data_IF_471043437816
#
_entry.id   IF_471043437816
#
_cell.length_a   1.000
_cell.length_b   1.000
_cell.length_c   1.000
_cell.angle_alpha   90.00
_cell.angle_beta   90.00
_cell.angle_gamma   90.00
#
_symmetry.space_group_name_H-M   'P 1'
#
loop_
_entity.id
_entity.type
_entity.pdbx_description
1 polymer ?
#
# COMPACT_ATOMS: atom_id res chain seq x y z
N UNK A 1 20.99 27.17 12.12
CA UNK A 1 21.06 28.00 13.28
C UNK A 1 22.74 27.48 13.98
N UNK A 2 23.62 28.46 13.77
CA UNK A 2 25.27 28.16 14.99
C UNK A 2 24.74 27.27 16.14
N UNK A 3 25.94 26.87 16.57
CA UNK A 3 26.14 26.10 17.55
C UNK A 3 27.17 26.27 18.25
N UNK A 4 26.94 26.66 19.65
CA UNK A 4 28.17 27.20 20.62
C UNK A 4 27.70 26.29 21.40
N UNK A 5 29.11 25.58 21.95
CA UNK A 5 29.62 24.64 23.10
C UNK A 5 29.11 25.03 24.26
N UNK A 6 28.68 24.22 25.10
CA UNK A 6 29.23 24.80 26.26
C UNK A 6 28.83 23.04 27.19
N UNK A 7 30.29 22.76 27.59
CA UNK A 7 30.00 21.57 28.65
C UNK A 7 29.86 21.62 30.04
N UNK A 8 28.90 20.39 30.63
CA UNK A 8 28.27 20.34 31.27
C UNK A 8 29.24 19.41 32.29
N UNK A 9 29.12 19.85 33.63
CA UNK A 9 30.00 19.24 34.59
C UNK A 9 30.15 17.25 34.65
N UNK A 10 29.38 16.38 33.61
CA UNK A 10 28.73 15.22 33.67
C UNK A 10 30.00 14.45 32.72
N UNK A 11 30.32 15.36 31.69
CA UNK A 11 31.10 14.77 30.57
C UNK A 11 30.38 14.40 29.14
N UNK A 12 28.98 14.43 29.55
CA UNK A 12 27.76 13.37 28.51
C UNK A 12 27.66 14.63 27.63
N UNK A 13 28.33 14.55 26.31
CA UNK A 13 27.91 15.42 25.33
C UNK A 13 25.92 15.28 24.64
N UNK A 14 24.99 16.13 24.96
CA UNK A 14 24.34 16.34 24.44
C UNK A 14 24.13 16.35 22.89
N UNK A 15 23.54 15.51 21.87
CA UNK A 15 23.50 15.78 20.60
C UNK A 15 22.30 16.87 20.77
N UNK A 16 22.65 18.05 19.79
CA UNK A 16 21.35 18.55 19.19
C UNK A 16 22.03 19.11 17.80
N UNK A 17 20.29 18.30 17.01
CA UNK A 17 20.47 18.47 16.02
C UNK A 17 19.50 19.83 15.09
N UNK A 18 20.43 20.44 14.04
CA UNK A 18 20.58 21.21 13.08
C UNK A 18 19.81 21.03 12.13
N UNK A 19 18.27 21.49 12.31
CA UNK A 19 17.90 21.48 11.01
C UNK A 19 17.58 22.52 10.22
N UNK A 20 17.46 22.68 8.87
CA UNK A 20 17.28 24.26 8.16
C UNK A 20 15.74 23.99 8.25
N UNK A 21 15.01 24.84 8.38
CA UNK A 21 13.56 24.98 8.13
C UNK A 21 13.21 24.87 7.08
N UNK A 22 13.98 25.57 5.64
CA UNK A 22 13.52 25.49 4.24
C UNK A 22 15.04 25.22 3.66
N UNK A 23 14.36 24.87 2.39
CA UNK A 23 15.66 25.13 0.93
C UNK A 23 16.46 26.13 0.87
N UNK A 24 16.10 27.36 1.30
CA UNK A 24 16.07 28.50 1.27
C UNK A 24 17.47 28.84 2.51
N UNK A 25 17.35 28.26 3.60
CA UNK A 25 18.06 28.17 4.42
C UNK A 25 19.61 27.05 4.00
N UNK A 26 19.04 26.23 3.30
CA UNK A 26 20.16 25.13 2.95
C UNK A 26 21.15 26.02 2.20
N UNK A 27 20.72 26.60 0.87
CA UNK A 27 21.25 27.20 -0.46
C UNK A 27 21.95 28.47 0.38
N UNK A 28 21.76 29.29 1.56
CA UNK A 28 22.29 30.60 2.15
C UNK A 28 23.66 29.97 2.66
N UNK A 29 23.56 28.54 3.23
CA UNK A 29 24.62 27.81 3.47
C UNK A 29 26.03 27.79 2.52
N UNK A 30 25.97 27.58 1.49
CA UNK A 30 26.90 27.38 0.10
C UNK A 30 27.33 28.28 -0.28
N UNK A 31 26.76 29.90 0.37
CA UNK A 31 27.79 30.95 -0.35
C UNK A 31 29.09 31.16 -0.01
N UNK A 32 30.10 30.01 0.65
CA UNK A 32 31.26 29.79 0.94
C UNK A 32 32.19 29.11 -0.22
N UNK A 33 31.49 28.12 -1.13
CA UNK A 33 32.65 27.84 -2.14
C UNK A 33 32.03 27.68 -3.85
N UNK A 34 33.36 28.34 -4.74
CA UNK A 34 33.40 28.88 -6.13
C UNK A 34 32.66 27.79 -7.08
N UNK A 35 32.76 26.46 -7.01
CA UNK A 35 32.13 25.26 -7.46
C UNK A 35 30.87 24.68 -7.28
N UNK A 36 30.33 24.89 -6.28
CA UNK A 36 29.11 24.36 -5.62
C UNK A 36 28.80 22.93 -5.50
N UNK A 37 30.33 22.37 -5.79
CA UNK A 37 30.07 20.58 -5.82
C UNK A 37 31.11 20.19 -4.33
N UNK A 38 30.51 18.91 -3.56
CA UNK A 38 31.05 17.97 -2.73
C UNK A 38 31.16 16.93 -2.80
N UNK A 39 32.33 16.45 -2.31
CA UNK A 39 32.94 14.91 -2.10
C UNK A 39 31.51 14.14 -1.48
N UNK A 40 31.05 13.54 -1.38
CA UNK A 40 30.11 11.96 -0.73
C UNK A 40 31.41 11.37 0.17
N UNK A 41 30.88 11.66 1.48
CA UNK A 41 32.03 11.06 2.56
C UNK A 41 31.75 9.40 2.55
N UNK A 42 30.70 8.90 1.68
CA UNK A 42 30.98 7.27 1.63
C UNK A 42 31.51 6.34 0.45
N UNK A 43 31.03 7.12 -0.74
CA UNK A 43 31.83 6.90 -1.93
C UNK A 43 32.83 7.60 -2.15
N UNK A 44 33.26 8.76 -2.05
CA UNK A 44 34.23 10.20 -2.76
C UNK A 44 33.51 10.70 -4.20
N UNK A 45 32.14 10.68 -4.61
CA UNK A 45 32.10 10.21 -5.68
C UNK A 45 31.44 12.24 -5.44
N UNK A 46 31.86 12.96 -6.49
CA UNK A 46 31.80 14.80 -6.25
C UNK A 46 30.01 14.59 -6.79
N UNK A 47 29.31 15.52 -6.57
CA UNK A 47 28.05 16.11 -6.56
C UNK A 47 27.53 17.45 -5.73
N UNK A 48 26.29 17.99 -6.69
CA UNK A 48 25.78 19.15 -6.22
C UNK A 48 24.70 18.88 -5.31
N UNK A 49 24.94 19.05 -4.20
CA UNK A 49 23.75 19.26 -3.08
C UNK A 49 22.64 20.12 -3.49
N UNK A 50 21.25 19.18 -3.69
CA UNK A 50 20.15 19.36 -4.39
C UNK A 50 18.95 19.20 -3.03
N UNK A 51 19.52 18.48 -2.43
CA UNK A 51 18.80 18.21 -0.87
C UNK A 51 18.79 18.86 0.14
N UNK A 52 18.23 18.92 1.14
CA UNK A 52 18.75 19.00 2.51
C UNK A 52 19.19 17.91 3.17
N UNK A 53 18.51 16.63 2.26
CA UNK A 53 18.66 15.24 2.91
C UNK A 53 19.80 14.72 2.47
N UNK A 54 20.72 15.70 1.36
CA UNK A 54 22.28 14.96 1.58
C UNK A 54 23.03 15.57 2.22
N UNK A 55 22.83 16.26 3.29
CA UNK A 55 23.70 16.52 4.45
C UNK A 55 23.55 16.04 5.77
N UNK A 56 24.48 16.30 6.12
CA UNK A 56 24.59 15.33 7.49
C UNK A 56 25.23 15.79 8.60
N UNK A 57 25.05 15.91 9.87
CA UNK A 57 25.92 16.42 11.10
C UNK A 57 26.12 15.00 11.75
N UNK A 58 27.00 14.36 12.30
CA UNK A 58 27.35 13.31 12.80
C UNK A 58 28.47 13.83 13.91
N UNK A 59 28.24 13.38 15.36
CA UNK A 59 30.01 13.25 16.20
C UNK A 59 30.46 15.12 15.80
N UNK A 60 29.42 16.21 15.50
CA UNK A 60 30.07 17.80 15.48
C UNK A 60 30.27 18.31 14.16
N UNK A 61 30.56 16.82 13.14
CA UNK A 61 30.98 17.10 11.38
C UNK A 61 30.26 17.03 10.76
N UNK A 62 30.18 17.92 9.78
CA UNK A 62 29.56 17.80 8.51
C UNK A 62 29.59 16.88 7.51
N UNK A 63 28.60 15.62 7.31
CA UNK A 63 28.58 15.06 5.55
C UNK A 63 27.85 15.36 4.94
N UNK A 64 28.01 14.73 4.28
CA UNK A 64 27.31 14.56 2.42
C UNK A 64 27.49 13.13 1.48
N UNK A 65 25.95 13.02 1.56
CA UNK A 65 25.72 11.87 0.74
C UNK A 65 25.02 12.26 -0.56
N UNK A 66 25.31 11.26 -1.59
CA UNK A 66 24.93 11.23 -3.07
C UNK A 66 24.09 10.97 -3.43
N UNK A 67 23.69 9.93 -1.97
CA UNK A 67 22.10 9.48 -2.75
C UNK A 67 21.53 8.84 -1.30
N UNK A 68 20.49 7.94 -0.96
CA UNK A 68 19.99 7.14 0.63
C UNK A 68 21.00 6.45 0.95
N UNK A 69 21.27 5.56 0.04
CA UNK A 69 22.40 4.53 0.70
C UNK A 69 23.47 4.71 0.84
N UNK A 70 24.24 5.97 0.27
CA UNK A 70 25.43 6.52 0.77
C UNK A 70 25.27 7.24 2.52
N UNK A 71 23.42 7.71 2.57
CA UNK A 71 23.41 8.35 3.61
C UNK A 71 23.35 7.28 4.96
N UNK A 72 22.84 6.54 4.35
CA UNK A 72 22.31 4.83 5.34
C UNK A 72 23.79 4.29 5.89
N UNK A 73 25.04 4.18 5.13
CA UNK A 73 26.31 4.33 5.30
C UNK A 73 27.28 4.98 6.31
N UNK A 74 26.85 6.34 5.83
CA UNK A 74 27.16 7.37 7.13
C UNK A 74 27.03 7.42 8.10
N UNK A 75 25.47 6.91 8.58
CA UNK A 75 25.02 6.96 9.52
C UNK A 75 25.59 5.75 10.77
N UNK A 76 25.21 4.65 9.80
CA UNK A 76 26.03 3.42 10.24
C UNK A 76 27.21 3.35 10.79
N UNK A 77 28.30 4.42 10.37
CA UNK A 77 29.45 4.44 10.45
C UNK A 77 30.64 3.66 9.83
N UNK A 78 30.09 3.45 8.73
CA UNK A 78 30.73 2.06 8.20
C UNK A 78 31.40 3.22 6.76
N UNK A 79 33.06 3.25 7.11
CA UNK A 79 33.84 3.48 6.05
C UNK A 79 33.93 2.19 5.49
N UNK A 80 33.37 2.33 4.08
CA UNK A 80 34.02 1.16 2.84
C UNK A 80 35.32 1.54 2.39
N UNK A 81 36.45 0.58 2.79
CA UNK A 81 37.59 0.10 2.38
C UNK A 81 37.47 0.54 0.45
N UNK A 82 38.76 0.65 -0.50
CA UNK A 82 38.06 1.23 -1.89
C UNK A 82 38.27 -0.50 -2.32
N UNK A 83 37.41 -0.94 -3.49
CA UNK A 83 36.98 -1.94 -3.86
C UNK A 83 39.11 -2.28 -4.63
N UNK A 84 39.69 -1.88 -4.34
CA UNK A 84 40.99 -1.97 -5.10
C UNK A 84 41.71 -2.73 -4.21
N UNK A 85 41.77 -2.19 -2.90
CA UNK A 85 42.42 -2.64 -1.34
C UNK A 85 42.14 -4.25 -0.85
N UNK A 86 40.99 -4.90 -1.95
CA UNK A 86 40.77 -6.48 -1.44
C UNK A 86 41.24 -7.39 -2.55
N UNK A 87 42.63 -7.53 -2.91
CA UNK A 87 43.36 -8.10 -3.47
C UNK A 87 45.36 -8.41 -2.67
N UNK A 88 44.42 -8.68 -1.15
CA UNK A 88 45.38 -9.77 -0.63
C UNK A 88 45.14 -10.26 0.49
N UNK A 89 44.50 -11.53 0.09
CA UNK A 89 44.89 -12.93 1.08
C UNK A 89 44.06 -13.49 0.32
N UNK A 90 44.79 -14.54 -0.17
CA UNK A 90 44.69 -15.86 -1.35
C UNK A 90 43.50 -16.64 -0.26
N UNK A 91 42.73 -17.22 -0.90
CA UNK A 91 41.80 -18.25 -0.36
C UNK A 91 41.80 -19.65 -1.53
N UNK A 92 42.86 -20.02 -1.46
CA UNK A 92 43.36 -21.25 -2.11
C UNK A 92 42.13 -21.84 -2.70
N UNK A 93 42.24 -22.26 -3.83
CA UNK A 93 41.56 -23.33 -4.65
C UNK A 93 41.96 -23.99 -5.55
N UNK A 94 42.37 -25.37 -5.91
CA UNK A 94 43.09 -26.57 -6.36
C UNK A 94 42.62 -26.15 -7.71
N UNK A 95 43.56 -26.21 -8.74
CA UNK A 95 43.05 -27.13 -9.99
C UNK A 95 42.89 -26.69 -11.38
N UNK A 96 43.65 -25.77 -12.29
CA UNK A 96 43.64 -26.33 -13.84
C UNK A 96 42.46 -25.42 -14.54
N UNK A 97 43.20 -24.91 -15.45
CA UNK A 97 42.75 -24.73 -16.68
C UNK A 97 43.80 -23.17 -17.27
N UNK A 98 44.05 -23.21 -18.25
CA UNK A 98 44.91 -22.08 -18.61
C UNK A 98 44.44 -20.82 -19.21
N UNK A 99 45.86 -19.54 -19.16
CA UNK A 99 45.69 -18.35 -19.74
C UNK A 99 45.41 -18.41 -20.89
N UNK A 100 44.40 -17.52 -20.85
CA UNK A 100 43.88 -16.11 -22.45
C UNK A 100 44.76 -14.97 -22.37
N UNK A 101 45.36 -14.52 -23.49
CA UNK A 101 46.19 -13.35 -23.82
C UNK A 101 45.12 -12.09 -23.76
N UNK A 102 45.81 -11.45 -23.12
CA UNK A 102 45.85 -9.62 -22.53
C UNK A 102 45.60 -8.75 -24.22
N UNK A 103 44.53 -8.09 -24.67
CA UNK A 103 44.18 -7.24 -25.57
C UNK A 103 44.54 -6.04 -25.01
N UNK A 104 45.56 -5.18 -25.73
CA UNK A 104 45.89 -4.07 -25.64
C UNK A 104 44.73 -2.75 -26.46
N UNK A 105 44.07 -1.55 -25.86
CA UNK A 105 43.25 -0.91 -26.70
C UNK A 105 43.81 0.14 -28.00
N UNK A 106 42.74 0.32 -28.81
CA UNK A 106 42.59 1.25 -29.38
C UNK A 106 42.69 0.68 -31.07
N UNK A 107 42.26 1.16 -31.73
CA UNK A 107 42.21 2.59 -32.73
C UNK A 107 40.53 2.51 -33.62
N UNK A 108 40.59 4.34 -33.53
CA UNK A 108 39.60 5.09 -34.01
C UNK A 108 39.25 4.36 -35.93
N UNK A 109 38.12 4.48 -35.95
CA UNK A 109 37.74 4.69 -37.78
C UNK A 109 36.48 4.26 -38.30
N UNK A 110 36.10 5.85 -38.78
CA UNK A 110 35.03 5.32 -40.05
C UNK A 110 33.65 5.30 -39.90
N UNK A 111 32.78 5.91 -39.91
CA UNK A 111 31.64 6.26 -40.21
C UNK A 111 31.05 5.34 -41.39
N UNK A 112 30.13 4.83 -41.59
CA UNK A 112 29.18 4.67 -42.23
C UNK A 112 27.48 4.67 -42.18
N UNK A 113 27.00 5.23 -42.43
CA UNK A 113 25.60 5.95 -42.69
C UNK A 113 24.79 4.39 -42.82
N UNK A 114 24.22 3.97 -41.71
CA UNK A 114 23.03 2.84 -42.62
C UNK A 114 21.89 2.83 -42.06
N UNK A 115 20.64 2.75 -42.82
CA UNK A 115 19.49 3.01 -43.01
C UNK A 115 18.47 2.06 -41.91
N UNK A 116 17.55 2.20 -41.26
CA UNK A 116 17.16 1.90 -40.28
C UNK A 116 16.16 0.36 -40.68
N UNK A 117 15.93 -0.92 -39.45
CA UNK A 117 15.84 -1.98 -40.64
C UNK A 117 14.14 -1.63 -40.08
N UNK A 118 13.56 -2.06 -41.44
CA UNK A 118 11.81 -1.76 -41.79
C UNK A 118 11.59 -2.48 -40.31
N UNK A 119 10.23 -2.39 -39.68
CA UNK A 119 9.48 -3.15 -38.82
C UNK A 119 9.39 -4.12 -38.88
N UNK A 120 9.19 -5.24 -37.54
CA UNK A 120 8.80 -6.61 -37.93
C UNK A 120 7.67 -6.69 -37.87
N UNK A 121 6.96 -7.83 -38.78
CA UNK A 121 5.51 -8.19 -38.68
C UNK A 121 5.07 -8.70 -37.54
N UNK A 122 4.06 -8.39 -37.71
CA UNK A 122 2.90 -8.47 -36.72
C UNK A 122 2.18 -10.06 -36.06
N UNK A 123 2.89 -9.88 -35.04
CA UNK A 123 2.85 -11.33 -33.88
C UNK A 123 1.69 -12.03 -33.77
N UNK A 124 1.95 -13.49 -34.62
CA UNK A 124 0.11 -14.18 -34.42
C UNK A 124 0.47 -14.90 -32.60
N UNK A 125 -0.88 -14.72 -32.58
CA UNK A 125 -1.08 -15.36 -31.18
C UNK A 125 -0.58 -16.57 -30.76
N UNK A 126 0.44 -16.78 -30.08
CA UNK A 126 1.22 -17.79 -29.95
C UNK A 126 0.15 -18.86 -29.07
N UNK A 127 -0.03 -20.07 -28.78
CA UNK A 127 -0.85 -20.80 -28.11
C UNK A 127 0.04 -20.79 -26.40
N UNK A 128 -0.77 -20.53 -25.26
CA UNK A 128 -0.10 -20.60 -23.91
C UNK A 128 -0.06 -22.05 -23.76
N UNK A 129 0.58 -22.56 -22.52
CA UNK A 129 0.61 -23.94 -21.93
C UNK A 129 -0.82 -23.92 -21.42
N UNK A 130 -1.02 -24.74 -21.21
CA UNK A 130 -2.23 -25.37 -20.45
C UNK A 130 -2.28 -25.20 -18.54
N UNK A 131 -2.46 -24.05 -17.91
CA UNK A 131 -1.79 -24.03 -16.84
C UNK A 131 -3.02 -24.87 -16.01
N UNK A 132 -2.42 -25.99 -15.17
CA UNK A 132 -3.44 -26.35 -14.15
C UNK A 132 -4.19 -25.31 -13.51
N UNK A 133 -5.85 -26.51 -13.64
CA UNK A 133 -6.82 -25.57 -12.88
C UNK A 133 -6.26 -25.53 -11.21
N UNK A 134 -6.93 -23.61 -10.78
CA UNK A 134 -6.19 -23.64 -9.31
C UNK A 134 -7.01 -24.28 -8.35
N UNK A 135 -6.11 -24.81 -7.84
CA UNK A 135 -6.82 -25.33 -6.47
C UNK A 135 -8.20 -25.14 -6.12
N UNK A 136 -9.20 -25.73 -6.31
CA UNK A 136 -10.59 -25.20 -5.41
C UNK A 136 -10.24 -24.96 -4.21
N UNK A 137 -11.07 -23.52 -3.48
CA UNK A 137 -11.35 -23.72 -2.52
C UNK A 137 -12.36 -24.48 -1.79
N UNK A 138 -12.13 -25.18 -0.67
CA UNK A 138 -13.34 -25.96 0.01
C UNK A 138 -14.18 -25.43 0.64
N UNK A 139 -15.94 -25.34 0.33
CA UNK A 139 -16.77 -24.30 0.46
C UNK A 139 -16.73 -24.53 2.23
N UNK A 140 -16.14 -25.67 2.55
CA UNK A 140 -16.26 -25.27 4.51
C UNK A 140 -15.74 -24.28 5.13
N UNK A 141 -13.92 -23.95 4.24
CA UNK A 141 -13.20 -23.03 4.68
C UNK A 141 -13.77 -21.74 4.26
N UNK A 142 -14.56 -21.74 3.11
CA UNK A 142 -15.52 -20.52 2.95
C UNK A 142 -16.16 -19.56 4.33
N UNK A 143 -17.26 -20.95 4.79
CA UNK A 143 -18.14 -20.93 5.72
C UNK A 143 -17.81 -20.41 6.64
N UNK A 144 -16.60 -20.72 7.27
CA UNK A 144 -15.95 -20.53 8.76
C UNK A 144 -15.13 -19.09 8.44
N UNK A 145 -14.98 -18.42 7.02
CA UNK A 145 -14.44 -17.20 7.17
C UNK A 145 -15.38 -15.68 6.85
N UNK A 146 -16.88 -16.41 6.73
CA UNK A 146 -17.74 -15.69 6.74
C UNK A 146 -18.56 -14.75 7.94
N UNK A 147 -18.09 -13.51 8.41
CA UNK A 147 -18.54 -12.87 9.53
C UNK A 147 -20.10 -12.48 9.18
N UNK A 148 -20.97 -12.20 10.36
CA UNK A 148 -22.73 -11.48 10.13
C UNK A 148 -22.11 -9.98 9.53
N UNK A 149 -23.13 -9.17 9.81
CA UNK A 149 -22.79 -7.95 9.58
C UNK A 149 -21.49 -7.23 9.91
N UNK A 150 -20.64 -7.13 9.21
CA UNK A 150 -19.20 -6.34 9.58
C UNK A 150 -19.81 -4.91 9.75
N UNK A 151 -19.23 -4.36 11.15
CA UNK A 151 -19.51 -2.92 11.44
C UNK A 151 -18.27 -2.67 10.91
N UNK A 152 -16.96 -3.20 10.70
CA UNK A 152 -15.90 -2.62 10.15
C UNK A 152 -15.28 -3.46 9.27
N UNK A 153 -15.49 -2.67 7.79
CA UNK A 153 -15.29 -3.54 6.74
C UNK A 153 -14.06 -3.05 5.83
N UNK A 154 -13.00 -3.77 5.89
CA UNK A 154 -12.00 -3.35 5.14
C UNK A 154 -11.85 -3.68 3.99
N UNK A 155 -11.75 -2.71 2.87
CA UNK A 155 -11.79 -2.76 1.53
C UNK A 155 -10.35 -3.36 0.48
N UNK A 156 -9.68 -4.39 0.93
CA UNK A 156 -8.47 -4.74 1.07
C UNK A 156 -8.00 -5.32 -0.74
N UNK A 157 -7.01 -5.44 -1.44
CA UNK A 157 -6.63 -6.08 -2.39
C UNK A 157 -5.26 -5.66 -2.71
N UNK A 158 -4.21 -6.79 -2.70
CA UNK A 158 -2.77 -6.92 -3.51
C UNK A 158 -2.55 -6.23 -4.70
N UNK A 159 -3.32 -6.05 -5.68
CA UNK A 159 -3.05 -5.74 -6.62
C UNK A 159 -3.62 -4.48 -7.25
N UNK A 160 -2.61 -3.39 -7.83
CA UNK A 160 -3.15 -2.14 -8.13
C UNK A 160 -4.52 -1.84 -8.98
N UNK A 161 -5.18 -0.99 -9.08
CA UNK A 161 -6.25 -0.42 -10.04
C UNK A 161 -6.95 -1.47 -9.92
N UNK A 162 -7.69 -2.62 -8.59
CA UNK A 162 -8.82 -3.08 -8.48
C UNK A 162 -9.88 -2.62 -8.06
N UNK A 163 -10.63 -1.45 -7.96
CA UNK A 163 -10.67 -0.67 -7.74
C UNK A 163 -11.50 -0.26 -6.43
N UNK A 164 -10.01 -0.69 -5.62
CA UNK A 164 -10.31 -0.54 -3.93
C UNK A 164 -10.70 0.81 -3.24
N UNK A 165 -10.28 2.17 -4.10
CA UNK A 165 -10.72 3.36 -3.46
C UNK A 165 -12.17 4.09 -3.94
N UNK A 166 -12.53 3.67 -5.04
CA UNK A 166 -13.78 3.62 -5.85
C UNK A 166 -14.92 2.87 -4.94
N UNK A 167 -14.62 1.40 -4.62
CA UNK A 167 -15.65 0.55 -3.86
C UNK A 167 -15.34 1.34 -2.63
N UNK A 168 -14.93 1.42 -1.80
CA UNK A 168 -14.93 2.05 -0.65
C UNK A 168 -15.84 3.30 -0.57
N UNK A 169 -15.35 4.37 -1.29
CA UNK A 169 -15.95 5.46 -1.81
C UNK A 169 -17.74 5.05 -1.71
N UNK A 170 -17.93 4.25 -2.64
CA UNK A 170 -19.40 4.29 -3.21
C UNK A 170 -19.93 3.31 -1.87
N UNK A 171 -19.17 2.56 -1.75
CA UNK A 171 -20.29 1.73 -0.19
C UNK A 171 -20.43 2.37 0.60
N UNK A 172 -19.22 3.82 0.87
CA UNK A 172 -19.51 4.49 2.33
C UNK A 172 -20.58 5.35 1.86
N UNK A 173 -20.54 5.97 0.66
CA UNK A 173 -21.99 7.13 0.34
C UNK A 173 -22.68 5.97 0.11
N UNK A 174 -23.13 5.25 -0.70
CA UNK A 174 -24.38 4.67 -0.80
C UNK A 174 -25.51 4.27 0.78
N UNK A 175 -24.46 3.37 1.52
CA UNK A 175 -24.80 3.51 3.65
C UNK A 175 -24.92 4.55 3.51
N UNK A 176 -24.32 5.74 3.16
CA UNK A 176 -24.73 6.83 4.46
C UNK A 176 -26.07 7.54 3.47
N UNK A 177 -26.83 7.42 2.43
CA UNK A 177 -27.29 7.99 1.49
C UNK A 177 -29.09 6.81 2.04
N UNK A 178 -28.31 6.01 2.36
CA UNK A 178 -29.41 4.99 3.14
C UNK A 178 -29.67 5.22 4.50
N UNK A 179 -29.11 6.50 5.26
CA UNK A 179 -29.78 7.03 6.69
C UNK A 179 -28.25 6.20 7.72
N UNK A 180 -27.51 5.26 7.22
CA UNK A 180 -26.64 5.28 7.87
C UNK A 180 -25.42 6.04 8.60
N UNK A 181 -24.77 6.13 9.82
CA UNK A 181 -23.78 6.59 9.86
C UNK A 181 -22.49 5.98 9.64
N UNK A 182 -21.77 6.65 9.06
CA UNK A 182 -20.32 6.08 8.18
C UNK A 182 -19.01 6.80 8.31
N UNK A 183 -18.36 6.06 8.68
CA UNK A 183 -16.90 6.74 8.77
C UNK A 183 -16.77 5.62 7.42
N UNK A 184 -15.42 6.89 6.63
CA UNK A 184 -14.49 6.23 5.48
C UNK A 184 -13.07 6.87 6.12
N UNK A 185 -12.65 5.48 6.46
CA UNK A 185 -10.84 5.59 6.86
C UNK A 185 -9.85 5.48 5.49
N UNK A 186 -8.99 6.52 5.13
CA UNK A 186 -8.12 6.44 3.61
C UNK A 186 -7.03 5.93 4.85
N UNK A 187 -6.40 4.57 4.12
CA UNK A 187 -4.90 4.42 4.73
C UNK A 187 -4.00 4.25 3.71
N UNK A 188 -4.12 4.71 2.85
CA UNK A 188 -3.48 4.73 1.57
C UNK A 188 -2.69 6.00 1.78
N UNK A 189 -1.25 6.08 1.22
CA UNK A 189 -0.28 7.27 1.64
C UNK A 189 -0.71 8.55 0.46
N UNK A 190 -1.44 7.80 -0.85
CA UNK A 190 -2.13 8.22 -1.86
C UNK A 190 -2.79 9.70 -1.27
N UNK A 191 -3.72 9.36 -0.36
CA UNK A 191 -5.08 10.47 -0.42
C UNK A 191 -6.02 10.84 -1.15
N UNK A 192 -6.24 8.87 -1.76
CA UNK A 192 -6.92 9.13 -2.82
C UNK A 192 -8.89 9.23 -2.66
N UNK A 193 -8.93 8.91 -1.57
CA UNK A 193 -10.60 9.10 -1.13
C UNK A 193 -10.61 10.56 -1.05
N UNK A 194 -9.77 11.65 -0.25
CA UNK A 194 -10.17 12.92 0.24
C UNK A 194 -10.13 13.44 -1.36
N UNK A 195 -9.36 13.42 -2.51
CA UNK A 195 -9.21 13.44 -3.92
C UNK A 195 -10.25 13.18 -4.47
N UNK A 196 -11.06 11.92 -4.36
CA UNK A 196 -11.92 11.79 -5.18
C UNK A 196 -13.60 12.07 -4.58
N UNK A 197 -13.19 13.16 -3.53
CA UNK A 197 -14.36 13.88 -2.78
C UNK A 197 -14.31 15.10 -3.23
N UNK A 198 -13.59 16.01 -3.71
CA UNK A 198 -13.01 17.13 -3.55
C UNK A 198 -12.84 17.73 -2.34
N UNK A 199 -12.31 16.82 -0.81
CA UNK A 199 -12.26 17.21 0.21
C UNK A 199 -10.87 17.87 0.40
N UNK A 200 -10.48 18.76 1.10
CA UNK A 200 -9.12 19.05 1.90
C UNK A 200 -9.52 19.20 3.35
N UNK A 201 -8.41 18.53 3.72
CA UNK A 201 -7.98 19.11 4.84
C UNK A 201 -6.55 18.95 5.68
N UNK A 202 -6.28 19.55 6.82
CA UNK A 202 -4.89 19.93 7.11
C UNK A 202 -4.28 18.32 8.67
N UNK A 203 -5.48 17.84 8.52
CA UNK A 203 -5.54 16.76 9.67
C UNK A 203 -5.57 15.59 9.02
N UNK A 204 -5.31 14.22 9.04
CA UNK A 204 -5.21 13.45 8.45
C UNK A 204 -4.91 12.36 9.27
N UNK A 205 -4.74 10.72 8.97
CA UNK A 205 -5.14 9.39 9.69
C UNK A 205 -3.09 9.85 10.43
N UNK A 206 -2.40 10.01 9.71
CA UNK A 206 -1.24 10.50 10.57
C UNK A 206 -1.27 11.46 11.97
N UNK A 207 -2.13 12.47 12.13
CA UNK A 207 -2.47 13.21 13.39
C UNK A 207 -3.10 12.35 14.12
N UNK A 208 -3.47 11.30 13.83
CA UNK A 208 -4.79 10.27 14.66
C UNK A 208 -3.07 9.39 15.41
N UNK A 209 -2.95 9.08 14.31
CA UNK A 209 -1.78 7.42 15.00
C UNK A 209 -0.59 8.24 15.56
N UNK A 210 0.20 9.39 15.11
CA UNK A 210 1.24 9.89 15.86
C UNK A 210 1.16 11.10 16.54
N UNK A 211 0.49 11.92 16.18
CA UNK A 211 0.10 13.18 17.43
C UNK A 211 -1.13 12.99 18.46
N UNK A 212 -1.45 11.99 18.43
CA UNK A 212 -2.66 11.37 19.43
C UNK A 212 -3.61 12.29 19.50
N UNK A 213 -4.50 13.04 18.00
CA UNK A 213 -5.75 13.42 18.02
C UNK A 213 -6.63 12.55 18.16
N UNK A 214 -8.14 12.83 18.58
CA UNK A 214 -8.94 11.79 18.77
C UNK A 214 -9.27 11.90 17.11
N UNK A 215 -10.58 10.98 17.02
CA UNK A 215 -11.06 10.98 15.72
C UNK A 215 -11.55 12.06 15.57
N UNK A 216 -12.38 12.56 16.75
CA UNK A 216 -13.23 13.73 16.40
C UNK A 216 -12.71 14.68 15.71
N UNK A 217 -11.32 15.20 15.48
CA UNK A 217 -10.80 16.29 15.60
C UNK A 217 -10.01 16.29 14.16
N UNK A 218 -10.04 14.79 13.71
CA UNK A 218 -9.13 14.95 12.57
C UNK A 218 -10.88 14.31 11.12
N UNK A 219 -11.42 13.50 11.91
CA UNK A 219 -12.32 13.79 10.35
C UNK A 219 -12.85 15.15 9.85
N UNK A 220 -13.51 14.72 9.09
CA UNK A 220 -14.17 15.78 7.78
C UNK A 220 -15.34 15.37 7.34
N UNK A 221 -16.99 16.25 7.81
CA UNK A 221 -17.88 15.59 6.72
C UNK A 221 -17.88 15.81 5.43
N UNK A 222 -18.49 14.79 4.73
CA UNK A 222 -18.02 14.78 3.33
C UNK A 222 -19.59 14.39 2.59
N UNK A 223 -20.61 14.54 3.67
CA UNK A 223 -21.84 14.20 3.17
C UNK A 223 -22.64 14.09 4.14
N UNK A 224 -24.02 14.46 3.98
CA UNK A 224 -24.98 14.10 5.32
C UNK A 224 -24.53 12.32 5.87
N UNK A 225 -24.45 12.58 6.97
CA UNK A 225 -23.84 10.59 7.70
C UNK A 225 -22.29 10.15 7.16
N UNK A 226 -22.18 10.89 6.46
CA UNK A 226 -20.39 10.68 5.59
C UNK A 226 -19.22 11.34 6.54
N UNK A 227 -18.64 10.52 7.13
CA UNK A 227 -17.14 11.68 7.70
C UNK A 227 -16.21 10.79 7.00
N UNK A 228 -15.20 11.48 6.57
CA UNK A 228 -13.72 10.48 5.99
C UNK A 228 -12.95 11.70 6.82
N UNK A 229 -12.17 10.02 7.62
CA UNK A 229 -10.72 10.36 8.08
C UNK A 229 -9.88 9.98 6.99
N UNK A 230 -9.13 11.07 6.55
CA UNK A 230 -8.19 11.43 5.20
C UNK A 230 -6.70 10.86 5.57
N UNK A 231 -6.03 10.28 4.24
CA UNK A 231 -4.87 10.46 4.71
C UNK A 231 -4.42 10.94 3.42
N UNK A 232 -2.68 11.45 3.51
CA UNK A 232 -1.67 12.10 2.64
C UNK A 232 -0.47 11.58 2.50
N UNK A 233 0.32 11.90 2.03
CA UNK A 233 1.71 11.51 1.99
C UNK A 233 2.98 11.52 3.37
N UNK A 234 2.39 12.43 4.31
CA UNK A 234 2.56 12.28 5.65
C UNK A 234 2.55 10.44 6.96
N UNK A 235 1.43 10.10 5.87
CA UNK A 235 1.58 8.26 6.38
C UNK A 235 2.62 7.53 6.46
N UNK A 236 3.63 7.67 5.52
CA UNK A 236 5.09 6.75 5.59
C UNK A 236 5.75 7.58 6.93
N UNK A 237 5.71 8.32 7.29
CA UNK A 237 6.01 9.16 8.60
C UNK A 237 5.27 8.16 10.00
N UNK A 238 4.39 7.76 9.82
CA UNK A 238 3.02 7.52 10.30
C UNK A 238 3.80 6.02 10.34
N UNK A 239 4.13 5.07 8.96
CA UNK A 239 4.52 3.96 8.96
C UNK A 239 6.11 3.74 9.81
N UNK A 240 6.93 4.50 9.49
CA UNK A 240 8.20 4.99 10.28
C UNK A 240 7.94 4.95 12.06
N UNK A 241 6.98 5.43 12.13
CA UNK A 241 6.39 5.58 13.68
C UNK A 241 6.08 4.08 14.17
N UNK A 242 5.11 3.61 13.74
CA UNK A 242 4.73 2.53 13.83
C UNK A 242 5.98 1.90 13.71
N UNK A 243 6.70 1.56 13.04
CA UNK A 243 7.63 0.22 13.08
C UNK A 243 8.78 0.23 14.79
N UNK A 244 8.54 0.93 14.94
CA UNK A 244 9.14 1.40 16.34
C UNK A 244 8.25 0.94 17.68
N UNK A 245 7.05 1.26 17.40
CA UNK A 245 6.29 0.82 18.64
C UNK A 245 5.63 -0.63 19.04
N UNK A 246 5.47 -0.70 20.43
CA UNK A 246 5.19 -2.12 20.97
C UNK A 246 3.66 -2.23 20.04
N UNK A 247 3.52 -3.63 19.95
CA UNK A 247 2.00 -4.06 19.42
C UNK A 247 1.62 -3.32 18.14
N UNK A 248 2.38 -3.20 17.31
CA UNK A 248 2.89 -2.34 16.43
C UNK A 248 1.45 -1.82 15.06
N UNK A 249 0.91 -3.41 15.23
CA UNK A 249 -0.09 -4.22 14.32
C UNK A 249 -1.54 -3.80 14.85
N UNK A 250 -1.61 -3.29 16.25
CA UNK A 250 -2.69 -2.92 16.61
C UNK A 250 -3.02 -1.70 17.23
N UNK A 251 -2.08 -0.02 16.69
CA UNK A 251 -2.43 0.71 17.50
C UNK A 251 -3.63 1.26 16.56
N UNK A 252 -3.78 1.18 15.06
CA UNK A 252 -4.84 1.99 14.85
C UNK A 252 -6.00 1.23 15.68
N UNK A 253 -6.29 -0.19 15.60
CA UNK A 253 -7.56 -0.06 16.32
C UNK A 253 -7.85 0.16 17.48
N UNK A 254 -6.39 0.72 18.51
CA UNK A 254 -6.58 1.20 19.64
C UNK A 254 -7.19 2.48 19.80
N UNK A 255 -6.56 3.22 18.64
CA UNK A 255 -6.63 5.05 18.36
C UNK A 255 -8.61 4.76 17.51
N UNK A 256 -8.85 4.36 17.32
CA UNK A 256 -10.26 4.15 16.54
C UNK A 256 -11.29 3.48 17.04
N UNK A 257 -11.06 2.89 18.39
CA UNK A 257 -11.87 2.01 18.87
C UNK A 257 -13.26 2.89 19.10
N UNK A 258 -13.25 4.36 19.47
CA UNK A 258 -14.43 5.25 19.75
C UNK A 258 -15.08 5.29 18.19
N UNK A 259 -14.85 5.46 17.11
CA UNK A 259 -15.62 4.88 16.00
C UNK A 259 -16.92 3.95 15.91
N UNK A 260 -16.71 2.35 16.73
CA UNK A 260 -17.53 1.79 17.46
C UNK A 260 -18.93 2.05 17.70
N UNK A 261 -18.92 3.24 18.30
CA UNK A 261 -19.64 4.26 19.39
C UNK A 261 -20.47 4.93 18.56
N UNK A 262 -19.53 5.58 18.07
CA UNK A 262 -20.01 6.72 17.20
C UNK A 262 -20.68 6.57 15.08
N UNK A 263 -20.26 5.21 15.04
CA UNK A 263 -20.69 5.42 13.51
C UNK A 263 -21.41 3.48 13.26
N UNK A 264 -22.62 3.48 12.64
CA UNK A 264 -23.01 2.17 12.48
C UNK A 264 -22.29 1.25 11.48
N UNK A 265 -21.70 2.07 10.73
CA UNK A 265 -20.30 1.26 9.83
C UNK A 265 -19.14 2.25 9.63
N UNK A 266 -17.97 1.49 9.58
CA UNK A 266 -16.55 1.97 9.41
C UNK A 266 -16.05 1.33 8.19
N UNK A 267 -15.65 1.98 6.94
CA UNK A 267 -15.06 1.55 5.47
C UNK A 267 -13.72 1.74 6.00
N UNK A 268 -12.69 1.03 5.77
CA UNK A 268 -11.53 1.26 5.81
C UNK A 268 -11.18 0.39 4.69
N UNK A 269 -11.08 2.08 3.50
CA UNK A 269 -9.84 1.90 2.08
C UNK A 269 -8.48 1.87 1.91
N UNK A 270 -8.27 0.33 1.74
CA UNK A 270 -6.30 -0.05 1.91
C UNK A 270 -5.53 0.34 0.59
N UNK A 271 -4.43 0.18 1.09
CA UNK A 271 -3.77 0.68 -0.28
C UNK A 271 -3.81 -1.02 -0.99
N UNK A 272 -2.86 -1.03 -2.07
CA UNK A 272 -2.11 -2.27 -2.54
C UNK A 272 -1.33 -3.13 -2.15
N UNK A 273 -0.35 -2.64 -0.65
CA UNK A 273 0.45 -3.05 -0.17
C UNK A 273 0.10 -3.70 1.12
N UNK A 274 1.02 -4.74 1.62
CA UNK A 274 0.98 -4.78 3.44
C UNK A 274 1.70 -4.61 4.03
N UNK A 275 1.71 -3.05 3.64
CA UNK A 275 2.42 -2.19 4.91
C UNK A 275 1.71 -2.14 6.58
N UNK A 276 2.81 -1.83 7.28
CA UNK A 276 2.71 -1.73 8.50
C UNK A 276 1.27 -0.78 8.68
N UNK A 277 0.56 0.07 7.86
CA UNK A 277 -0.75 0.41 8.10
C UNK A 277 -1.88 -0.35 7.96
N UNK A 278 -1.93 -1.03 6.66
CA UNK A 278 -2.74 -1.87 5.77
C UNK A 278 -3.04 -3.25 6.88
N UNK A 279 -1.78 -3.31 7.77
CA UNK A 279 -1.89 -4.92 8.58
C UNK A 279 -2.85 -4.05 9.87
N UNK A 280 -2.02 -2.93 10.22
CA UNK A 280 -3.27 -2.36 12.05
C UNK A 280 -4.81 -2.09 10.96
N UNK A 281 -4.76 -1.97 9.31
CA UNK A 281 -6.11 -1.67 9.20
C UNK A 281 -7.04 -2.95 9.19
N UNK A 282 -6.35 -4.15 9.09
CA UNK A 282 -6.94 -5.76 8.74
C UNK A 282 -6.92 -6.12 10.13
N UNK A 283 -6.30 -5.28 11.41
CA UNK A 283 -6.59 -5.89 12.82
C UNK A 283 -7.81 -5.03 13.55
N UNK A 284 -7.77 -4.29 12.86
CA UNK A 284 -9.33 -3.42 13.11
C UNK A 284 -10.33 -3.83 12.45
N UNK A 285 -10.49 -4.12 11.28
CA UNK A 285 -11.55 -4.71 10.30
C UNK A 285 -11.94 -6.14 10.86
N UNK A 286 -13.51 -6.17 10.76
CA UNK A 286 -14.59 -7.35 11.32
C UNK A 286 -14.04 -8.79 9.85
N UNK A 287 -14.57 -8.05 9.07
CA UNK A 287 -14.31 -8.61 7.75
C UNK A 287 -13.34 -7.42 6.44
N UNK A 288 -13.18 -8.70 5.32
CA UNK A 288 -12.75 -7.79 4.03
C UNK A 288 -13.44 -8.13 2.87
N UNK A 289 -13.60 -6.90 2.06
CA UNK A 289 -14.46 -7.02 1.00
C UNK A 289 -13.08 -6.76 -0.15
N UNK A 290 -13.17 -8.03 -0.89
CA UNK A 290 -11.90 -7.64 -1.96
C UNK A 290 -12.16 -7.31 -3.28
N UNK A 291 -12.10 -6.16 -3.90
CA UNK A 291 -12.08 -5.93 -4.72
C UNK A 291 -10.95 -6.47 -6.29
N UNK A 292 -12.20 -7.33 -7.02
CA UNK A 292 -11.04 -8.26 -8.01
C UNK A 292 -11.63 -7.58 -9.40
N UNK A 293 -10.59 -7.08 -10.38
CA UNK A 293 -10.92 -6.54 -11.78
C UNK A 293 -10.99 -8.01 -12.85
N UNK A 294 -12.00 -8.12 -13.60
CA UNK A 294 -12.49 -8.40 -14.32
C UNK A 294 -11.31 -8.92 -16.27
N UNK A 295 -10.19 -8.93 -15.46
CA UNK A 295 -9.04 -9.19 -16.78
C UNK A 295 -8.30 -10.32 -16.80
N UNK A 296 -8.05 -10.09 -17.95
CA UNK A 296 -6.87 -11.10 -18.87
C UNK A 296 -6.03 -12.27 -17.80
N UNK A 297 -6.03 -11.71 -16.27
CA UNK A 297 -5.49 -12.14 -15.43
C UNK A 297 -6.85 -13.10 -14.18
N UNK A 298 -7.86 -13.92 -14.97
CA UNK A 298 -8.93 -14.41 -13.71
C UNK A 298 -8.25 -15.58 -13.24
N UNK A 299 -7.69 -16.49 -13.53
CA UNK A 299 -6.69 -17.38 -12.83
C UNK A 299 -5.89 -16.96 -11.24
N UNK A 300 -5.31 -15.56 -11.67
CA UNK A 300 -3.96 -15.01 -10.48
C UNK A 300 -5.20 -14.49 -9.01
N UNK A 301 -6.82 -13.88 -9.89
CA UNK A 301 -7.55 -13.36 -8.91
C UNK A 301 -8.33 -14.47 -7.86
N UNK A 302 -8.30 -15.27 -8.22
CA UNK A 302 -8.71 -16.48 -6.95
C UNK A 302 -7.21 -16.63 -6.08
N UNK A 303 -6.60 -16.96 -6.75
CA UNK A 303 -5.00 -17.27 -5.90
C UNK A 303 -4.75 -15.88 -5.34
N UNK A 304 -4.74 -14.52 -5.83
CA UNK A 304 -4.91 -13.16 -4.96
C UNK A 304 -5.70 -13.16 -4.26
N UNK A 305 -6.96 -13.62 -3.83
CA UNK A 305 -7.96 -13.26 -2.72
C UNK A 305 -7.39 -14.13 -1.49
N UNK A 306 -7.11 -16.19 -2.11
CA UNK A 306 -6.21 -16.62 -1.14
C UNK A 306 -5.11 -16.19 -0.81
N UNK A 307 -4.39 -15.72 -1.40
CA UNK A 307 -3.00 -14.74 -0.44
C UNK A 307 -3.47 -13.82 0.11
N UNK A 308 -4.19 -13.00 -0.38
CA UNK A 308 -4.55 -12.06 0.41
C UNK A 308 -5.21 -12.53 1.96
N UNK A 309 -5.96 -13.49 2.06
CA UNK A 309 -6.97 -14.18 3.37
C UNK A 309 -5.50 -14.78 3.77
N UNK A 310 -4.70 -15.39 3.43
CA UNK A 310 -3.76 -15.90 4.28
C UNK A 310 -2.74 -15.38 4.73
N UNK A 311 -2.36 -14.46 3.99
CA UNK A 311 -1.29 -13.01 4.45
C UNK A 311 -2.27 -12.26 5.87
N UNK A 312 -3.28 -11.87 5.73
CA UNK A 312 -4.09 -11.75 6.87
C UNK A 312 -4.16 -12.25 8.32
N UNK A 313 -4.45 -13.62 7.18
CA UNK A 313 -4.23 -14.40 9.50
C UNK A 313 -3.41 -14.74 9.93
N UNK A 314 -2.07 -15.00 8.81
CA UNK A 314 -1.09 -14.89 9.60
C UNK A 314 -0.61 -13.86 9.90
N UNK A 315 -0.27 -12.41 9.79
CA UNK A 315 -0.29 -11.23 10.37
C UNK A 315 -1.25 -11.19 11.52
N UNK A 316 -2.06 -11.57 11.57
CA UNK A 316 -3.11 -11.05 12.70
C UNK A 316 -3.33 -12.22 13.77
N UNK A 317 -2.67 -13.27 13.23
CA UNK A 317 -2.85 -14.44 14.57
C UNK A 317 -4.41 -14.77 15.29
N UNK A 318 -5.26 -14.31 14.10
CA UNK A 318 -6.82 -14.81 14.18
C UNK A 318 -7.26 -14.44 12.75
N UNK A 319 -8.34 -15.30 12.46
CA UNK A 319 -9.18 -15.09 10.94
C UNK A 319 -9.87 -14.09 10.90
N UNK A 320 -9.27 -12.96 10.35
CA UNK A 320 -10.45 -12.21 9.91
C UNK A 320 -11.46 -12.31 8.44
N UNK A 321 -12.79 -12.63 8.56
CA UNK A 321 -13.58 -13.11 7.28
C UNK A 321 -13.36 -11.78 6.47
N UNK A 322 -13.52 -13.48 5.10
CA UNK A 322 -14.07 -12.47 3.91
C UNK A 322 -15.82 -12.46 4.02
N UNK A 323 -16.13 -11.27 4.10
CA UNK A 323 -17.14 -10.99 3.89
C UNK A 323 -17.59 -11.03 2.28
N UNK A 324 -16.77 -11.07 1.33
CA UNK A 324 -17.38 -11.28 -0.12
C UNK A 324 -15.65 -10.75 -1.11
N UNK A 325 -16.11 -11.29 -2.27
CA UNK A 325 -15.19 -11.07 -3.50
C UNK A 325 -16.03 -10.26 -4.42
N UNK A 326 -15.70 -8.86 -4.43
CA UNK A 326 -16.30 -8.06 -5.93
C UNK A 326 -15.83 -8.25 -7.13
N UNK A 327 -16.70 -8.55 -8.08
CA UNK A 327 -16.08 -8.57 -9.10
C UNK A 327 -16.15 -6.99 -9.51
N UNK A 328 -15.18 -6.14 -10.36
CA UNK A 328 -15.28 -4.97 -10.70
C UNK A 328 -14.97 -5.18 -12.39
N UNK A 329 -14.71 -3.80 -13.01
CA UNK A 329 -14.32 -3.86 -13.97
C UNK A 329 -15.21 -3.87 -15.47
N UNK A 330 -16.54 -4.82 -14.53
CA UNK A 330 -16.99 -6.23 -15.79
C UNK A 330 -17.39 -5.02 -17.22
N UNK A 331 -17.05 -6.46 -18.06
CA UNK A 331 -17.29 -5.52 -19.90
C UNK A 331 -18.03 -6.76 -19.92
N UNK A 332 -19.75 -6.97 -20.17
CA UNK A 332 -20.39 -8.23 -20.29
C UNK A 332 -20.49 -8.36 -22.16
N UNK A 333 -19.51 -7.82 -22.42
CA UNK A 333 -18.89 -8.15 -24.19
C UNK A 333 -17.66 -8.57 -24.33
N UNK A 334 -16.92 -8.61 -23.23
CA UNK A 334 -15.46 -9.28 -23.27
C UNK A 334 -15.73 -10.76 -22.60
N UNK A 335 -15.74 -11.58 -23.37
CA UNK A 335 -15.36 -13.15 -23.13
C UNK A 335 -14.45 -13.40 -21.58
N UNK A 336 -13.56 -13.10 -21.70
CA UNK A 336 -12.52 -12.74 -20.84
C UNK A 336 -13.35 -12.17 -19.09
N UNK A 337 -14.26 -11.36 -19.16
CA UNK A 337 -15.11 -10.89 -18.03
C UNK A 337 -15.88 -11.81 -16.98
N UNK A 338 -16.81 -12.70 -18.98
CA UNK A 338 -17.26 -13.67 -18.54
C UNK A 338 -16.49 -15.21 -17.69
N UNK A 339 -15.26 -15.47 -17.91
CA UNK A 339 -15.00 -16.84 -17.67
C UNK A 339 -14.14 -16.14 -16.39
N UNK A 340 -13.79 -14.68 -16.17
CA UNK A 340 -13.33 -14.83 -14.87
C UNK A 340 -14.51 -14.95 -13.68
N UNK A 341 -15.53 -13.90 -14.07
CA UNK A 341 -16.94 -13.97 -13.31
C UNK A 341 -17.36 -15.36 -12.95
N UNK A 342 -17.42 -16.51 -14.10
CA UNK A 342 -17.38 -17.99 -13.21
C UNK A 342 -16.79 -18.38 -12.66
N UNK A 343 -15.35 -18.47 -12.86
CA UNK A 343 -14.29 -18.89 -12.17
C UNK A 343 -14.37 -18.54 -10.64
N UNK A 344 -14.59 -16.90 -10.42
CA UNK A 344 -14.85 -16.77 -8.86
C UNK A 344 -16.17 -16.88 -8.38
N UNK A 345 -17.37 -17.43 -9.07
CA UNK A 345 -18.04 -17.86 -8.10
C UNK A 345 -18.82 -19.02 -8.18
N UNK A 346 -17.48 -19.94 -8.64
CA UNK A 346 -17.34 -21.57 -8.99
C UNK A 346 -16.77 -21.87 -7.61
N UNK A 347 -15.25 -21.17 -7.19
CA UNK A 347 -14.60 -21.16 -6.02
C UNK A 347 -15.18 -20.46 -4.91
N UNK A 348 -16.07 -19.22 -4.83
CA UNK A 348 -16.02 -18.13 -4.14
C UNK A 348 -17.48 -18.53 -3.14
N UNK A 349 -18.68 -19.26 -4.22
CA UNK A 349 -20.71 -19.46 -4.34
C UNK A 349 -20.71 -17.97 -3.76
N UNK A 350 -21.71 -17.80 -2.72
CA UNK A 350 -22.47 -17.18 -2.60
C UNK A 350 -21.70 -15.81 -1.96
N UNK A 351 -19.99 -15.89 -1.80
CA UNK A 351 -19.22 -14.39 -1.46
C UNK A 351 -18.50 -13.94 -2.55
N UNK A 352 -19.12 -14.73 -3.82
CA UNK A 352 -18.58 -13.81 -5.12
C UNK A 352 -20.25 -13.06 -5.61
N UNK A 353 -19.68 -11.74 -4.69
CA UNK A 353 -20.91 -10.35 -5.32
C UNK A 353 -21.15 -10.92 -6.82
N UNK A 354 -22.57 -9.49 -7.43
CA UNK A 354 -22.89 -9.31 -8.44
C UNK A 354 -21.64 -8.55 -8.88
N UNK A 355 -21.03 -8.36 -9.88
CA UNK A 355 -20.35 -7.86 -10.94
C UNK A 355 -20.27 -6.16 -10.56
N UNK A 356 -19.60 -5.37 -10.73
CA UNK A 356 -19.42 -3.97 -10.84
C UNK A 356 -19.07 -3.68 -12.62
N UNK A 357 -20.55 -3.22 -13.20
CA UNK A 357 -19.94 -3.22 -14.35
C UNK A 357 -19.19 -2.04 -15.03
N UNK A 358 -18.26 -2.30 -16.24
CA UNK A 358 -17.39 -1.44 -16.62
C UNK A 358 -18.45 -0.06 -16.69
N UNK A 359 -17.83 1.03 -16.70
CA UNK A 359 -18.57 2.15 -17.38
C UNK A 359 -18.12 3.31 -17.42
N UNK A 360 -17.61 4.49 -17.93
CA UNK A 360 -16.34 6.05 -18.01
C UNK A 360 -17.14 6.32 -16.70
N UNK A 361 -17.95 7.03 -16.46
CA UNK A 361 -18.29 7.61 -15.35
C UNK A 361 -18.03 7.02 -13.98
N UNK A 362 -17.61 5.67 -13.65
CA UNK A 362 -16.87 5.45 -12.56
C UNK A 362 -15.70 6.56 -12.22
N UNK A 363 -14.50 6.78 -13.65
CA UNK A 363 -13.76 7.24 -13.53
C UNK A 363 -13.34 8.54 -13.80
N UNK A 364 -14.92 9.15 -14.17
CA UNK A 364 -15.59 10.58 -14.35
C UNK A 364 -15.80 11.27 -13.30
N UNK A 365 -16.66 10.58 -12.30
CA UNK A 365 -16.93 10.79 -11.07
C UNK A 365 -16.03 11.98 -10.18
N UNK A 366 -15.20 10.97 -9.95
CA UNK A 366 -13.77 11.52 -9.33
C UNK A 366 -13.51 12.81 -9.28
N UNK A 367 -13.52 13.40 -11.05
CA UNK A 367 -12.49 14.44 -11.34
C UNK A 367 -13.49 15.56 -11.22
N UNK A 368 -14.68 15.19 -10.06
CA UNK A 368 -16.06 16.20 -10.29
C UNK A 368 -16.26 16.30 -9.00
N UNK A 369 -15.59 15.26 -8.15
CA UNK A 369 -15.74 15.72 -6.69
C UNK A 369 -16.83 14.63 -6.36
N UNK A 370 -17.71 13.83 -6.98
CA UNK A 370 -19.50 13.31 -7.17
C UNK A 370 -19.19 11.80 -6.32
N UNK A 371 -20.10 11.55 -5.75
CA UNK A 371 -20.13 9.96 -5.96
C UNK A 371 -20.83 9.48 -7.20
N UNK A 372 -20.60 8.36 -7.50
CA UNK A 372 -21.58 7.57 -8.83
C UNK A 372 -22.64 8.02 -8.72
N UNK A 373 -23.57 7.98 -7.47
CA UNK A 373 -25.12 8.34 -6.70
C UNK A 373 -25.55 9.52 -6.97
N UNK A 374 -24.56 10.59 -7.25
CA UNK A 374 -24.89 12.42 -7.49
C UNK A 374 -24.17 12.71 -8.90
N UNK A 375 -23.47 11.90 -9.61
CA UNK A 375 -22.71 11.72 -11.11
C UNK A 375 -23.65 11.40 -12.03
N UNK A 376 -24.16 9.92 -11.63
CA UNK A 376 -24.52 8.82 -12.81
C UNK A 376 -25.58 8.04 -12.14
N UNK A 377 -26.51 9.01 -11.69
CA UNK A 377 -27.39 8.16 -10.79
C UNK A 377 -28.39 6.61 -11.61
N UNK A 378 -28.97 6.87 -12.88
CA UNK A 378 -29.38 5.80 -13.49
C UNK A 378 -28.08 5.27 -13.96
N UNK A 379 -27.35 4.91 -13.68
CA UNK A 379 -25.61 4.09 -14.84
C UNK A 379 -26.24 2.39 -13.90
N UNK A 380 -25.58 1.64 -14.67
CA UNK A 380 -25.95 0.41 -14.41
C UNK A 380 -24.75 0.21 -13.25
N UNK A 381 -23.40 1.00 -13.31
CA UNK A 381 -22.70 1.06 -11.96
C UNK A 381 -23.30 1.15 -10.74
N UNK A 382 -24.01 2.19 -10.90
CA UNK A 382 -24.89 2.66 -9.77
C UNK A 382 -25.56 1.81 -9.29
N UNK A 383 -26.50 1.30 -9.88
CA UNK A 383 -27.37 -0.28 -9.43
C UNK A 383 -26.36 -1.17 -8.82
N UNK A 384 -25.23 -1.51 -9.72
CA UNK A 384 -24.80 -2.63 -9.07
C UNK A 384 -24.22 -2.22 -7.64
N UNK A 385 -23.50 -0.83 -7.71
CA UNK A 385 -23.24 -0.81 -6.12
C UNK A 385 -24.48 -0.31 -4.95
N UNK A 386 -25.86 0.02 -5.38
CA UNK A 386 -26.83 -0.39 -4.63
C UNK A 386 -27.33 -2.03 -4.26
N UNK A 387 -26.51 -2.86 -4.93
CA UNK A 387 -26.85 -4.18 -4.84
C UNK A 387 -25.86 -4.59 -3.50
N UNK A 388 -24.35 -4.15 -3.59
CA UNK A 388 -23.63 -4.19 -2.54
C UNK A 388 -24.15 -3.84 -1.34
N UNK A 389 -24.89 -2.65 -1.04
CA UNK A 389 -25.20 -1.52 -0.27
C UNK A 389 -26.42 -2.36 0.37
N UNK A 390 -27.27 -2.55 -0.28
CA UNK A 390 -28.56 -3.65 0.01
C UNK A 390 -27.75 -5.43 1.00
N UNK A 391 -27.16 -5.32 0.31
CA UNK A 391 -26.69 -6.97 0.92
C UNK A 391 -25.70 -6.51 2.48
N UNK A 392 -24.97 -5.34 2.41
CA UNK A 392 -24.26 -4.68 3.46
C UNK A 392 -25.49 -4.79 4.21
N UNK A 393 -26.87 -4.23 4.32
CA UNK A 393 -27.46 -4.20 5.26
C UNK A 393 -28.57 -4.84 5.22
N UNK A 394 -29.02 -5.71 4.72
CA UNK A 394 -29.83 -7.14 4.90
C UNK A 394 -28.65 -8.12 5.61
N UNK A 395 -27.61 -8.05 5.78
CA UNK A 395 -26.88 -9.21 6.21
C UNK A 395 -27.08 -9.37 7.84
N UNK A 396 -27.85 -10.10 7.98
CA UNK A 396 -27.87 -10.34 9.63
C UNK A 396 -27.15 -11.30 10.28
N UNK A 397 -26.66 -11.13 11.67
CA UNK A 397 -25.87 -11.82 12.32
C UNK A 397 -26.15 -13.05 12.43
N UNK A 398 -25.76 -14.06 11.68
CA UNK A 398 -26.06 -15.53 12.08
C UNK A 398 -24.92 -16.76 11.68
N UNK A 399 -23.70 -16.35 12.44
CA UNK A 399 -23.36 -17.49 12.90
C UNK A 399 -22.54 -17.96 13.86
N UNK A 400 -22.70 -18.13 15.24
CA UNK A 400 -22.23 -18.68 16.08
C UNK A 400 -21.06 -19.14 15.99
N UNK A 401 -19.77 -19.14 16.56
CA UNK A 401 -19.05 -20.24 16.10
C UNK A 401 -19.54 -21.84 16.47
N UNK A 402 -19.42 -22.67 16.05
CA UNK A 402 -19.73 -24.11 16.11
C UNK A 402 -18.83 -24.38 17.47
N UNK A 403 -19.93 -24.76 19.02
CA UNK A 403 -19.11 -25.25 19.56
C UNK A 403 -18.23 -26.65 19.32
N UNK A 404 -17.43 -26.05 19.78
CA UNK A 404 -16.39 -27.40 19.77
C UNK A 404 -16.92 -28.76 20.23
N UNK A 405 -17.19 -29.82 19.46
CA UNK A 405 -17.92 -31.34 20.19
C UNK A 405 -16.34 -31.45 20.81
N UNK A 406 -16.19 -31.02 21.87
CA UNK A 406 -15.71 -32.64 23.19
C UNK A 406 -16.87 -33.86 22.49
N UNK A 407 -16.27 -34.68 22.77
CA UNK A 407 -16.68 -36.08 22.86
C UNK A 407 -15.53 -37.00 21.86
N UNK A 408 -14.65 -37.71 22.67
CA UNK A 408 -14.71 -38.84 23.43
C UNK A 408 -14.52 -39.92 22.40
N UNK A 409 -12.76 -39.97 22.69
CA UNK A 409 -11.99 -40.70 22.64
C UNK A 409 -12.19 -42.16 23.68
N UNK A 410 -12.66 -42.54 24.10
CA UNK A 410 -12.49 -43.79 25.05
C UNK A 410 -13.24 -45.27 24.05
N UNK A 411 -12.77 -46.06 25.00
CA UNK A 411 -12.89 -47.57 24.14
C UNK A 411 -12.25 -48.47 23.57
N UNK A 412 -11.43 -49.17 23.19
CA UNK A 412 -11.33 -50.43 24.09
C UNK A 412 -9.68 -50.88 23.85
#
# INVERSE_FOLDING_TARGET
MEERNELTEGGAAVTRYAFYCSQKCLEASHKERSDGQVACNACATRFTVELAAQVLFTGGQRHYACGPECRSRILEGVRSVRIGELRQNELELPGDAEPLPELEPSDSGRLTERVPPALPPAIQPQAHPETPPPPRVERSNLRRLRPGKPQVLAVFNHKGGTGKTTTSVQVAAGLAEKGARVLLVDTDGQGNVATSLALTSERSLYHVIVMGLSLEQAVIEARPNLDVLPSNETLAAAELYLAGQKRRDRILAQRLERARDLYDYVIVDCSPSLSLMNQNALAFADAVLCPVACDYLSLVGVRQVLRTIKQVNRILGHSVGLWGVLPTQFDTRARICREALETLRQNFGDACLPPIHYVSRVKEAPSVGKTLFEYAPTSNATEDYWRVVEKLLSSTAAASPPQAAEQAGGVK
#
